data_IF_944028885895
#
_entry.id   IF_944028885895
#
_cell.length_a   1.000
_cell.length_b   1.000
_cell.length_c   1.000
_cell.angle_alpha   90.00
_cell.angle_beta   90.00
_cell.angle_gamma   90.00
#
_symmetry.space_group_name_H-M   'P 1'
#
loop_
_entity.id
_entity.type
_entity.pdbx_description
1 polymer ?
#
# COMPACT_ATOMS: atom_id res chain seq x y z
N UNK A 1 1.05 -1.88 -7.37
CA UNK A 1 -1.26 -2.47 -7.54
C UNK A 1 -1.54 -3.65 -6.84
N UNK A 2 -2.37 -3.97 -5.72
CA UNK A 2 -2.61 -4.55 -5.49
C UNK A 2 -4.30 -4.61 -4.71
N UNK A 3 -4.67 -6.17 -5.00
CA UNK A 3 -6.09 -5.87 -4.41
C UNK A 3 -6.60 -7.10 -3.44
N UNK A 4 -7.47 -7.15 -2.60
CA UNK A 4 -7.84 -7.62 -1.86
C UNK A 4 -8.62 -9.00 -2.35
N UNK A 5 -8.17 -10.42 -1.61
CA UNK A 5 -8.90 -11.84 -1.87
C UNK A 5 -10.13 -11.42 -2.36
N UNK A 6 -10.42 -11.70 -3.48
CA UNK A 6 -12.02 -12.18 -3.95
C UNK A 6 -12.35 -10.57 -4.56
N UNK A 7 -11.50 -9.78 -4.71
CA UNK A 7 -11.85 -8.26 -4.74
C UNK A 7 -12.76 -7.67 -3.46
N UNK A 8 -12.85 -8.24 -2.38
CA UNK A 8 -13.67 -7.62 -1.47
C UNK A 8 -13.48 -6.52 -1.04
N UNK A 9 -14.69 -5.12 -0.63
CA UNK A 9 -14.87 -3.71 -0.71
C UNK A 9 -14.23 -3.22 0.68
N UNK A 10 -13.24 -4.28 0.97
CA UNK A 10 -12.41 -4.19 2.55
C UNK A 10 -11.49 -2.58 3.06
N UNK A 11 -11.20 -2.27 1.66
CA UNK A 11 -10.80 -0.89 1.34
C UNK A 11 -11.48 0.04 1.74
N UNK A 12 -13.16 -0.07 1.69
CA UNK A 12 -13.74 1.26 1.47
C UNK A 12 -14.21 1.76 2.72
N UNK A 13 -14.81 2.65 3.62
CA UNK A 13 -15.69 3.58 4.21
C UNK A 13 -14.59 3.66 5.27
N UNK A 14 -15.07 3.21 6.71
CA UNK A 14 -14.49 3.27 7.51
C UNK A 14 -12.80 2.25 8.19
N UNK A 15 -12.87 1.70 7.34
CA UNK A 15 -11.53 0.21 7.07
C UNK A 15 -10.14 1.37 6.61
N UNK A 16 -11.04 2.34 5.82
CA UNK A 16 -9.72 2.97 4.91
C UNK A 16 -8.78 3.18 5.41
N UNK A 17 -9.10 4.45 6.85
CA UNK A 17 -8.36 5.14 7.21
C UNK A 17 -7.10 4.41 7.91
N UNK A 18 -7.42 3.29 8.70
CA UNK A 18 -6.63 2.47 9.73
C UNK A 18 -5.93 2.01 8.69
N UNK A 19 -6.33 1.49 7.34
CA UNK A 19 -5.39 0.49 6.64
C UNK A 19 -4.47 1.27 6.16
N UNK A 20 -4.74 2.88 5.27
CA UNK A 20 -3.72 3.72 5.38
C UNK A 20 -2.91 4.16 6.12
N UNK A 21 -3.10 3.94 7.63
CA UNK A 21 -2.08 4.13 8.33
C UNK A 21 -1.36 3.47 8.79
N UNK A 22 -2.09 2.05 8.53
CA UNK A 22 -1.01 0.73 8.41
C UNK A 22 0.28 0.46 7.18
N UNK A 23 -0.04 1.03 6.45
CA UNK A 23 0.28 0.88 4.74
C UNK A 23 1.88 2.07 5.33
N UNK A 24 1.45 3.24 5.59
CA UNK A 24 2.38 4.57 6.00
C UNK A 24 3.22 3.71 6.43
N UNK A 25 3.12 3.63 8.10
CA UNK A 25 3.81 2.67 8.95
C UNK A 25 4.65 1.37 8.07
N UNK A 26 4.20 0.75 7.39
CA UNK A 26 4.95 -0.25 7.08
C UNK A 26 6.04 0.18 5.88
N UNK A 27 5.66 0.98 5.39
CA UNK A 27 6.48 1.94 4.45
C UNK A 27 7.98 2.80 5.55
N UNK A 28 7.20 3.36 6.14
CA UNK A 28 8.39 4.35 6.79
C UNK A 28 9.40 3.18 7.65
N UNK A 29 9.02 1.78 7.97
CA UNK A 29 9.58 0.73 8.44
C UNK A 29 10.66 0.40 7.38
N UNK A 30 9.84 0.12 6.15
CA UNK A 30 11.26 -0.41 5.15
C UNK A 30 11.97 0.57 4.23
N UNK A 31 11.58 1.97 4.80
CA UNK A 31 12.36 3.03 4.16
C UNK A 31 12.15 2.99 2.46
N UNK A 32 10.81 3.05 2.63
CA UNK A 32 10.08 3.45 1.43
C UNK A 32 9.35 4.74 1.57
N UNK A 33 9.70 5.53 -0.05
CA UNK A 33 8.83 6.97 0.62
C UNK A 33 7.55 6.69 -0.44
N UNK A 34 6.47 6.83 0.36
CA UNK A 34 5.56 6.89 -0.89
C UNK A 34 5.56 8.37 -1.58
N UNK A 35 5.14 8.32 -2.85
CA UNK A 35 4.95 10.01 -3.35
C UNK A 35 3.50 9.87 -3.75
N UNK A 36 2.52 8.62 -4.25
CA UNK A 36 1.39 8.73 -3.98
C UNK A 36 0.63 7.88 -3.79
N UNK A 37 -0.71 7.76 -3.06
CA UNK A 37 -1.38 6.23 -2.45
C UNK A 37 -2.80 7.20 -3.21
N UNK A 38 -3.49 5.57 -4.31
CA UNK A 38 -5.06 5.71 -4.21
C UNK A 38 -5.21 4.65 -3.74
N UNK A 39 -6.76 4.78 -2.98
CA UNK A 39 -7.18 3.55 -2.26
C UNK A 39 -8.61 3.64 -3.17
N UNK A 40 -9.12 2.57 -4.29
CA UNK A 40 -9.94 2.60 -4.61
C UNK A 40 -10.78 1.55 -3.56
N UNK A 41 -12.54 1.06 -4.27
CA UNK A 41 -13.19 0.06 -3.39
C UNK A 41 -12.52 -0.95 -3.78
N UNK A 42 -12.20 -1.39 -4.06
CA UNK A 42 -11.56 -3.16 -4.73
C UNK A 42 -9.85 -3.31 -4.88
N UNK A 43 -9.46 -2.00 -5.35
CA UNK A 43 -7.84 -2.33 -5.63
C UNK A 43 -7.11 -0.87 -4.66
N UNK A 44 -5.83 -0.97 -4.44
CA UNK A 44 -4.96 0.00 -3.94
C UNK A 44 -3.20 0.04 -5.17
N UNK A 45 -3.80 1.86 -5.41
CA UNK A 45 -2.43 2.21 -6.02
C UNK A 45 -1.38 2.86 -5.35
N UNK A 46 -0.63 2.76 -5.24
CA UNK A 46 0.77 3.09 -4.89
C UNK A 46 1.97 3.15 -5.56
N UNK A 47 2.68 4.63 -5.43
CA UNK A 47 3.66 5.20 -6.30
C UNK A 47 4.61 5.63 -5.20
N UNK A 48 5.69 4.72 -5.24
CA UNK A 48 6.55 4.74 -3.83
C UNK A 48 7.84 4.45 -4.67
N UNK A 49 8.99 5.51 -4.19
CA UNK A 49 10.38 5.82 -4.09
C UNK A 49 10.99 4.52 -3.19
N UNK A 50 11.42 3.47 -3.60
CA UNK A 50 12.29 2.38 -3.33
C UNK A 50 13.90 2.87 -3.54
N UNK A 51 14.31 2.41 -2.62
CA UNK A 51 15.66 2.58 -2.20
C UNK A 51 16.84 1.62 -3.61
N UNK A 52 17.60 2.06 -4.71
CA UNK A 52 17.85 0.75 -5.26
C UNK A 52 18.55 -0.10 -4.80
N UNK A 53 19.08 -0.37 -4.08
CA UNK A 53 19.44 -1.32 -3.12
C UNK A 53 18.24 -2.58 -2.67
N UNK A 54 17.29 -1.90 -2.83
CA UNK A 54 16.33 -2.77 -2.57
C UNK A 54 15.43 -3.80 -3.43
N UNK A 55 15.16 -5.13 -3.34
CA UNK A 55 14.74 -5.93 -4.52
C UNK A 55 13.23 -5.39 -4.45
N UNK A 56 12.56 -4.99 -5.67
CA UNK A 56 10.68 -4.47 -5.84
C UNK A 56 9.65 -5.67 -5.32
N UNK A 57 10.58 -7.32 -5.28
CA UNK A 57 9.49 -8.06 -4.27
C UNK A 57 9.62 -8.05 -3.51
N UNK A 58 10.69 -7.37 -2.87
CA UNK A 58 10.66 -7.74 -0.79
C UNK A 58 9.64 -6.55 -0.85
N UNK A 59 9.08 -5.43 -1.59
CA UNK A 59 7.84 -4.87 -1.33
C UNK A 59 6.46 -5.33 -1.19
N UNK A 60 6.59 -6.22 -2.03
CA UNK A 60 5.17 -7.11 -2.03
C UNK A 60 5.17 -8.18 -1.52
N UNK A 61 5.93 -8.76 -0.86
CA UNK A 61 5.95 -9.68 -0.07
C UNK A 61 5.87 -8.65 1.47
#
# INVERSE_FOLDING_TARGET
MFAPKYRRKVFYGEKRREIGEILRTLCNWKKIKIIEAEVCSDQVHMLAENPPKAAVSRFME
#
